data_IF_464209411502
#
_entry.id   IF_464209411502
#
_cell.length_a   1.000
_cell.length_b   1.000
_cell.length_c   1.000
_cell.angle_alpha   90.00
_cell.angle_beta   90.00
_cell.angle_gamma   90.00
#
_symmetry.space_group_name_H-M   'P 1'
#
loop_
_entity.id
_entity.type
_entity.pdbx_description
1 polymer ?
#
# COMPACT_ATOMS: atom_id res chain seq x y z
N UNK A 1 28.49 3.89 4.23
CA UNK A 1 28.31 4.90 4.00
C UNK A 1 26.66 4.43 4.23
N UNK A 2 26.05 6.14 4.94
CA UNK A 2 24.89 5.82 4.94
C UNK A 2 24.25 6.87 3.79
N UNK A 3 22.66 6.80 3.75
CA UNK A 3 22.23 7.94 2.63
C UNK A 3 20.75 7.92 3.30
N UNK A 4 19.83 9.43 3.60
CA UNK A 4 18.59 9.26 4.16
C UNK A 4 18.14 9.15 2.75
N UNK A 5 16.53 8.67 2.56
CA UNK A 5 15.65 8.75 1.36
C UNK A 5 14.63 9.39 1.53
N UNK A 6 14.13 10.20 1.01
CA UNK A 6 12.44 11.00 1.40
C UNK A 6 11.46 10.96 0.02
N UNK A 7 10.84 10.30 0.06
CA UNK A 7 9.63 10.58 -0.94
C UNK A 7 8.00 10.07 -0.31
N UNK A 8 7.77 10.99 0.87
CA UNK A 8 6.82 10.94 1.22
C UNK A 8 6.01 9.13 1.64
N UNK A 9 5.05 8.68 1.40
CA UNK A 9 4.54 7.10 1.88
C UNK A 9 5.15 6.32 1.43
N UNK A 10 5.81 6.72 -0.33
CA UNK A 10 6.86 5.81 -0.71
C UNK A 10 8.13 5.87 -0.35
N UNK A 11 8.44 6.32 0.86
CA UNK A 11 9.78 6.58 1.19
C UNK A 11 10.74 5.49 1.53
N UNK A 12 9.91 4.19 1.55
CA UNK A 12 10.76 2.69 1.90
C UNK A 12 11.27 2.14 0.86
N UNK A 13 9.89 2.07 -0.44
CA UNK A 13 10.47 2.16 -1.14
C UNK A 13 11.19 2.55 -1.98
N UNK A 14 10.94 3.96 -2.19
CA UNK A 14 12.57 4.42 -2.70
C UNK A 14 14.07 4.17 -2.51
N UNK A 15 13.63 3.79 -1.21
CA UNK A 15 15.17 3.71 -0.58
C UNK A 15 15.74 2.21 -0.72
N UNK A 16 14.47 1.31 -0.69
CA UNK A 16 14.98 -0.13 -1.86
C UNK A 16 15.41 -0.01 -2.74
N UNK A 17 14.92 0.44 -3.52
CA UNK A 17 15.16 1.24 -4.95
C UNK A 17 16.89 1.43 -4.87
N UNK A 18 16.86 2.52 -4.07
CA UNK A 18 18.18 3.12 -4.28
C UNK A 18 19.44 2.17 -3.75
N UNK A 19 19.25 1.32 -2.38
CA UNK A 19 19.83 0.00 -2.22
C UNK A 19 20.47 -0.83 -3.31
N UNK A 20 19.19 -1.06 -4.26
CA UNK A 20 19.63 -1.74 -5.10
C UNK A 20 20.11 -1.60 -6.04
N UNK A 21 19.77 -0.38 -6.80
CA UNK A 21 20.90 0.74 -7.22
C UNK A 21 22.26 0.71 -6.98
N UNK A 22 22.82 1.00 -5.97
CA UNK A 22 23.87 0.41 -4.88
C UNK A 22 24.82 -0.86 -5.56
N UNK A 23 23.72 -1.87 -5.50
CA UNK A 23 24.38 -2.77 -5.41
C UNK A 23 24.54 -3.34 -7.04
N UNK A 24 23.77 -3.31 -7.80
CA UNK A 24 23.53 -3.17 -9.50
C UNK A 24 24.68 -2.91 -9.98
N UNK A 25 24.97 -1.73 -9.58
CA UNK A 25 26.19 -0.50 -9.82
C UNK A 25 27.97 -1.24 -9.16
N UNK A 26 27.55 -2.19 -8.49
CA UNK A 26 28.71 -2.73 -8.09
C UNK A 26 29.11 -1.92 -6.70
N UNK A 27 28.60 -1.27 -6.03
CA UNK A 27 29.53 -0.24 -5.41
C UNK A 27 28.93 -1.09 -3.60
N UNK A 28 28.29 -1.48 -3.64
CA UNK A 28 27.73 -2.71 -2.30
C UNK A 28 27.53 -4.24 -2.74
N UNK A 29 27.32 -4.95 -1.72
CA UNK A 29 27.65 -6.42 -2.19
C UNK A 29 26.14 -6.79 -0.88
N UNK A 30 26.05 -6.00 0.04
CA UNK A 30 25.20 -5.93 0.81
C UNK A 30 24.38 -4.51 1.41
N UNK A 31 23.33 -4.15 1.49
CA UNK A 31 22.83 -3.44 1.61
C UNK A 31 21.95 -3.64 3.23
N UNK A 32 21.69 -2.64 4.25
CA UNK A 32 20.34 -2.83 4.84
C UNK A 32 19.94 -1.63 4.65
N UNK A 33 18.55 -1.82 4.78
CA UNK A 33 17.14 -0.54 4.24
C UNK A 33 16.70 -0.61 5.52
N UNK A 34 16.53 0.36 5.99
CA UNK A 34 15.75 0.63 7.09
C UNK A 34 14.68 1.65 6.94
N UNK A 35 13.14 1.40 7.33
CA UNK A 35 12.75 2.13 7.23
C UNK A 35 11.66 2.89 9.10
N UNK A 36 11.55 3.76 9.61
CA UNK A 36 11.43 4.32 10.70
C UNK A 36 10.78 5.78 10.62
N UNK A 37 9.92 5.52 11.54
CA UNK A 37 8.58 6.43 11.42
C UNK A 37 8.50 6.66 13.04
N UNK A 38 7.96 8.10 13.33
CA UNK A 38 7.35 8.14 14.78
C UNK A 38 6.29 9.29 14.24
N UNK A 39 4.96 9.11 14.92
CA UNK A 39 4.15 10.79 14.18
C UNK A 39 3.11 10.73 15.52
N UNK A 40 3.19 9.83 16.50
CA UNK A 40 2.33 9.98 17.81
C UNK A 40 3.00 11.03 18.57
N UNK A 41 3.83 12.06 18.53
CA UNK A 41 4.77 12.97 19.36
C UNK A 41 3.88 14.30 18.85
N UNK A 42 3.21 14.36 18.18
CA UNK A 42 2.35 15.43 17.73
C UNK A 42 0.96 15.31 17.74
N UNK A 43 0.31 16.42 17.82
CA UNK A 43 -1.11 16.12 17.46
C UNK A 43 -1.88 15.70 16.24
N UNK A 44 -2.73 15.33 16.32
CA UNK A 44 -4.01 14.59 14.56
C UNK A 44 -4.14 15.73 13.18
N UNK A 45 -4.04 17.25 14.33
CA UNK A 45 -4.15 18.41 13.20
C UNK A 45 -3.11 18.85 13.07
N UNK A 46 -1.80 19.10 13.35
CA UNK A 46 -0.71 19.11 12.78
C UNK A 46 -0.33 17.96 12.06
N UNK A 47 -0.05 16.87 12.36
CA UNK A 47 -0.08 15.81 11.32
C UNK A 47 -0.22 15.17 10.01
N UNK A 48 -1.75 15.70 9.95
CA UNK A 48 -2.68 16.15 8.52
C UNK A 48 -2.12 17.57 7.99
N UNK A 49 -1.68 18.35 9.23
CA UNK A 49 -0.72 19.55 7.89
C UNK A 49 0.16 19.24 7.00
N UNK A 50 1.06 18.31 8.17
CA UNK A 50 2.31 17.99 7.77
C UNK A 50 2.53 17.32 6.76
N UNK A 51 1.22 16.38 6.45
CA UNK A 51 1.28 15.20 5.39
C UNK A 51 0.59 15.71 4.13
N UNK A 52 0.14 17.00 4.21
CA UNK A 52 -0.16 18.01 2.91
C UNK A 52 1.05 18.24 2.50
N UNK A 53 2.34 18.02 2.75
CA UNK A 53 3.39 18.05 2.43
C UNK A 53 3.61 17.02 1.42
N UNK A 54 2.69 15.95 1.14
CA UNK A 54 2.81 15.37 0.06
C UNK A 54 1.70 15.62 -1.04
N UNK A 55 1.62 16.27 -1.40
CA UNK A 55 0.36 17.06 -2.37
C UNK A 55 0.83 18.45 -2.75
N UNK A 56 0.42 19.20 -3.71
CA UNK A 56 0.08 20.69 -4.39
C UNK A 56 -0.14 21.45 -3.47
N UNK A 57 0.63 22.14 -2.36
CA UNK A 57 0.36 22.96 -1.47
C UNK A 57 -0.49 24.16 -1.94
N UNK A 58 -0.10 24.67 -3.32
CA UNK A 58 -0.59 26.06 -3.92
C UNK A 58 -1.95 25.84 -4.40
N UNK A 59 -2.29 24.50 -4.18
CA UNK A 59 -3.95 24.09 -4.78
C UNK A 59 -4.89 23.67 -3.95
N UNK A 60 -3.91 22.68 -2.86
CA UNK A 60 -4.51 21.43 -2.10
C UNK A 60 -4.16 21.72 -0.32
N UNK A 61 -3.44 22.40 -0.44
CA UNK A 61 -2.74 23.00 0.76
C UNK A 61 -3.97 23.72 2.03
N UNK A 62 -4.79 24.07 1.27
CA UNK A 62 -6.22 24.58 2.37
C UNK A 62 -7.38 23.53 2.33
N UNK A 63 -6.57 22.31 1.87
CA UNK A 63 -8.10 21.45 1.92
C UNK A 63 -8.70 21.16 3.27
N UNK A 64 -9.96 21.35 3.48
CA UNK A 64 -10.36 20.81 5.07
C UNK A 64 -10.09 19.42 5.14
N UNK A 65 -10.20 18.88 6.36
CA UNK A 65 -9.40 17.67 6.39
C UNK A 65 -8.40 17.07 5.86
N UNK A 66 -7.25 17.81 6.19
CA UNK A 66 -5.91 17.71 5.37
C UNK A 66 -5.60 16.84 4.39
N UNK A 67 -4.73 16.08 4.58
CA UNK A 67 -4.23 14.91 3.62
C UNK A 67 -5.67 13.97 3.40
N UNK A 68 -6.23 13.78 4.40
CA UNK A 68 -7.65 13.15 4.36
C UNK A 68 -8.63 13.71 3.26
N UNK A 69 -9.19 14.80 3.25
CA UNK A 69 -10.00 15.48 2.33
C UNK A 69 -9.35 15.25 0.98
N UNK A 70 -8.05 15.30 0.96
CA UNK A 70 -7.32 15.05 -0.53
C UNK A 70 -8.49 13.93 -1.06
N UNK A 71 -8.05 12.82 -0.37
CA UNK A 71 -8.58 11.31 -0.93
C UNK A 71 -10.28 11.48 -0.50
N UNK A 72 -10.81 12.37 -0.11
CA UNK A 72 -12.29 12.85 -0.44
C UNK A 72 -12.59 13.23 -1.23
N UNK A 73 -11.90 14.16 -1.91
CA UNK A 73 -12.28 14.56 -3.18
C UNK A 73 -11.99 13.74 -4.58
N UNK A 74 -11.05 12.63 -3.98
CA UNK A 74 -10.97 11.42 -5.00
C UNK A 74 -12.23 10.51 -4.82
N UNK A 75 -12.72 10.19 -3.49
CA UNK A 75 -13.87 9.93 -3.37
C UNK A 75 -14.92 10.01 -3.82
N UNK A 76 -15.33 11.40 -3.55
CA UNK A 76 -16.46 12.15 -4.57
C UNK A 76 -16.72 12.22 -5.88
N UNK A 77 -15.42 12.20 -6.41
CA UNK A 77 -15.39 12.45 -8.37
C UNK A 77 -15.43 10.97 -8.59
N UNK A 78 -15.30 10.10 -7.34
CA UNK A 78 -15.13 8.23 -8.01
C UNK A 78 -16.89 8.24 -7.76
N UNK A 79 -17.49 8.63 -6.60
CA UNK A 79 -18.55 8.53 -6.43
C UNK A 79 -19.88 9.46 -7.45
N UNK A 80 -19.06 10.67 -8.04
CA UNK A 80 -20.27 10.89 -9.19
C UNK A 80 -19.92 10.12 -9.98
N UNK A 81 -19.13 9.95 -10.69
CA UNK A 81 -18.69 8.89 -11.91
C UNK A 81 -19.31 7.60 -11.80
N UNK A 82 -19.36 6.89 -10.82
CA UNK A 82 -19.73 5.50 -10.67
C UNK A 82 -20.62 5.38 -10.01
N UNK A 83 -21.16 6.32 -9.24
CA UNK A 83 -22.27 5.97 -8.26
C UNK A 83 -21.67 5.90 -6.52
N UNK A 84 -22.39 5.99 -6.27
CA UNK A 84 -21.86 5.75 -4.24
C UNK A 84 -21.91 4.31 -3.90
N UNK A 85 -20.57 4.58 -3.75
CA UNK A 85 -19.93 3.05 -3.32
C UNK A 85 -18.94 2.89 -1.50
N UNK A 86 -20.04 3.83 -0.98
CA UNK A 86 -19.47 4.03 0.69
C UNK A 86 -19.96 2.77 1.14
N UNK A 87 -20.71 1.91 0.61
CA UNK A 87 -20.90 0.29 1.39
C UNK A 87 -19.55 -0.34 0.87
N UNK A 88 -19.17 -0.09 0.00
CA UNK A 88 -18.11 -0.53 -0.99
C UNK A 88 -16.71 -0.66 -0.31
N UNK A 89 -16.70 0.68 0.09
CA UNK A 89 -15.08 1.49 1.24
C UNK A 89 -15.79 0.73 2.50
N UNK A 90 -16.86 0.39 2.92
CA UNK A 90 -16.57 -0.14 4.33
C UNK A 90 -16.73 -1.57 4.73
N UNK A 91 -17.00 -2.42 3.06
CA UNK A 91 -16.23 -3.92 2.82
C UNK A 91 -14.93 -3.73 2.91
N UNK A 92 -14.04 -3.58 2.20
CA UNK A 92 -12.46 -3.29 2.17
C UNK A 92 -12.14 -2.82 3.47
N UNK A 93 -12.70 -1.76 4.37
CA UNK A 93 -12.43 -1.41 5.51
C UNK A 93 -12.35 -2.79 6.44
N UNK A 94 -13.26 -3.95 6.77
CA UNK A 94 -14.08 -5.08 7.11
C UNK A 94 -13.01 -6.02 6.83
N UNK A 95 -12.57 -6.03 5.56
CA UNK A 95 -11.53 -7.21 5.14
C UNK A 95 -10.54 -7.11 5.88
N UNK A 96 -9.79 -5.55 5.46
CA UNK A 96 -8.60 -5.56 5.86
C UNK A 96 -8.59 -5.27 7.48
N UNK A 97 -9.46 -5.04 8.33
CA UNK A 97 -9.36 -5.50 10.03
C UNK A 97 -9.58 -6.71 10.58
N UNK A 98 -10.55 -7.30 9.56
CA UNK A 98 -10.14 -9.27 9.20
C UNK A 98 -9.13 -9.72 9.29
N UNK A 99 -8.17 -9.48 7.99
CA UNK A 99 -6.87 -9.82 7.86
C UNK A 99 -5.57 -9.43 8.81
N UNK A 100 -5.69 -8.06 9.56
CA UNK A 100 -5.00 -7.66 10.47
C UNK A 100 -5.34 -7.66 11.99
N UNK A 101 -6.40 -8.33 12.02
CA UNK A 101 -6.58 -9.13 13.69
C UNK A 101 -5.98 -10.20 13.72
N UNK A 102 -5.57 -10.87 13.27
CA UNK A 102 -4.67 -12.66 13.10
C UNK A 102 -3.16 -11.94 12.89
N UNK A 103 -2.86 -11.02 12.42
CA UNK A 103 -1.45 -10.35 12.33
C UNK A 103 -0.86 -9.77 13.51
N UNK A 104 0.08 -10.45 13.93
CA UNK A 104 0.50 -10.05 15.53
C UNK A 104 1.68 -8.37 15.41
N UNK A 105 2.07 -8.10 13.99
CA UNK A 105 3.11 -7.12 13.71
C UNK A 105 1.63 -5.50 13.82
N UNK A 106 0.27 -6.13 13.82
CA UNK A 106 -0.40 -5.10 13.57
C UNK A 106 -1.04 -4.13 14.38
N UNK A 107 -1.27 -2.98 14.39
CA UNK A 107 -1.48 -1.79 15.82
C UNK A 107 -2.77 -2.16 15.63
N UNK A 108 -3.75 -2.48 14.81
CA UNK A 108 -4.82 -2.70 15.78
C UNK A 108 -5.37 -4.44 15.29
N UNK A 109 -5.65 -5.02 16.08
CA UNK A 109 -5.78 -6.44 16.15
C UNK A 109 -7.28 -6.92 16.40
N UNK A 110 -8.52 -5.88 15.40
CA UNK A 110 -9.44 -6.28 15.91
C UNK A 110 -9.95 -6.59 14.73
N UNK A 111 -11.06 -7.55 14.55
CA UNK A 111 -12.16 -7.37 13.61
C UNK A 111 -13.26 -6.20 13.53
N UNK A 112 -13.28 -5.68 12.93
CA UNK A 112 -14.73 -4.74 13.12
C UNK A 112 -15.72 -4.64 12.51
N UNK A 113 -16.19 -5.85 11.81
CA UNK A 113 -17.31 -6.20 10.72
C UNK A 113 -17.44 -5.16 10.05
N UNK A 114 -18.18 -5.73 9.03
CA UNK A 114 -18.89 -4.89 8.08
C UNK A 114 -19.84 -3.96 8.56
N UNK A 115 -20.80 -4.27 9.47
CA UNK A 115 -21.80 -3.34 10.04
C UNK A 115 -21.14 -2.04 10.60
N UNK A 116 -20.27 -2.52 11.68
CA UNK A 116 -19.70 -1.24 11.91
C UNK A 116 -18.78 -0.08 11.15
N UNK A 117 -18.37 -0.57 10.26
CA UNK A 117 -17.50 0.00 9.07
C UNK A 117 -18.13 0.76 8.48
N UNK A 118 -19.62 0.23 8.09
CA UNK A 118 -20.75 0.85 7.11
C UNK A 118 -21.97 1.77 8.11
N UNK A 119 -21.34 1.93 9.23
CA UNK A 119 -22.31 2.81 10.40
C UNK A 119 -21.80 4.03 10.49
N UNK A 120 -21.88 5.22 10.02
CA UNK A 120 -21.64 6.49 11.08
C UNK A 120 -21.74 6.76 12.21
N UNK A 121 -21.21 6.78 13.20
CA UNK A 121 -21.14 6.78 14.78
C UNK A 121 -20.08 7.89 15.35
N UNK A 122 -20.28 7.90 16.46
CA UNK A 122 -19.28 8.83 17.83
C UNK A 122 -18.26 7.85 17.35
N UNK A 123 -17.71 6.44 17.43
CA UNK A 123 -16.92 5.87 17.45
C UNK A 123 -16.30 5.75 15.81
N UNK A 124 -17.45 6.07 14.84
CA UNK A 124 -16.78 5.46 13.39
C UNK A 124 -17.28 7.14 12.72
N UNK A 125 -16.88 8.03 13.06
CA UNK A 125 -17.61 9.57 12.57
C UNK A 125 -16.29 9.99 10.97
N UNK A 126 -17.26 10.94 10.49
CA UNK A 126 -16.57 11.26 9.03
C UNK A 126 -15.27 12.00 9.94
N UNK A 127 -14.24 11.64 9.26
CA UNK A 127 -12.60 12.35 9.15
C UNK A 127 -13.03 13.43 8.17
N UNK A 128 -13.36 13.18 6.94
CA UNK A 128 -13.71 13.97 5.94
C UNK A 128 -14.79 13.59 4.47
N UNK A 129 -15.97 14.17 4.90
CA UNK A 129 -16.79 13.23 3.88
C UNK A 129 -16.49 13.25 2.74
N UNK A 130 -16.78 12.06 1.79
CA UNK A 130 -17.72 10.77 2.16
C UNK A 130 -16.69 9.63 3.44
N UNK A 131 -15.77 10.28 3.99
CA UNK A 131 -14.30 8.77 4.13
C UNK A 131 -15.09 8.86 5.40
N UNK A 132 -15.25 7.44 6.37
CA UNK A 132 -14.95 7.26 7.83
C UNK A 132 -14.22 7.00 8.43
N UNK A 133 -13.81 7.37 9.85
CA UNK A 133 -12.62 6.96 10.54
C UNK A 133 -11.98 5.45 10.07
N UNK A 134 -12.79 4.63 9.60
CA UNK A 134 -12.45 3.59 9.11
C UNK A 134 -12.00 2.95 7.35
N UNK A 135 -12.71 4.12 6.99
CA UNK A 135 -11.64 3.95 5.50
C UNK A 135 -10.41 5.54 5.40
N UNK A 136 -9.84 5.75 6.74
CA UNK A 136 -9.11 5.95 6.89
C UNK A 136 -7.73 5.07 7.53
N UNK A 137 -6.47 4.94 6.67
CA UNK A 137 -5.09 4.37 7.88
C UNK A 137 -5.06 5.45 8.89
N UNK A 138 -4.29 4.43 10.34
CA UNK A 138 -4.22 5.41 11.17
C UNK A 138 -2.50 5.89 11.32
N UNK A 139 -2.97 6.73 12.21
CA UNK A 139 -1.33 7.64 12.64
C UNK A 139 -1.06 6.73 13.34
N UNK A 140 0.14 6.40 12.84
CA UNK A 140 0.81 5.27 13.60
C UNK A 140 2.67 5.41 13.79
N UNK A 141 3.15 5.21 14.17
CA UNK A 141 5.24 4.96 14.57
C UNK A 141 4.99 3.41 14.15
N UNK A 142 6.68 3.43 13.59
CA UNK A 142 7.10 1.79 13.71
C UNK A 142 8.58 2.18 12.63
N UNK A 143 8.90 0.89 12.75
CA UNK A 143 10.15 0.61 11.96
C UNK A 143 10.06 -0.74 11.31
N UNK A 144 10.57 -1.02 10.15
CA UNK A 144 10.97 -2.23 9.09
C UNK A 144 12.50 -2.34 8.48
N UNK A 145 12.83 -3.12 8.43
CA UNK A 145 13.87 -3.68 8.04
C UNK A 145 14.29 -4.54 7.04
N UNK A 146 15.32 -4.25 6.41
CA UNK A 146 15.81 -5.61 5.32
C UNK A 146 16.77 -5.64 4.73
N UNK A 147 17.32 -6.76 4.74
CA UNK A 147 19.04 -6.99 3.85
C UNK A 147 18.46 -7.13 2.49
N UNK A 148 19.63 -6.29 1.43
CA UNK A 148 19.46 -6.65 0.26
C UNK A 148 20.78 -7.14 -0.21
N UNK A 149 21.20 -8.26 -0.74
CA UNK A 149 22.30 -8.78 -1.00
C UNK A 149 22.22 -9.55 -3.24
N UNK A 150 23.81 -9.21 -2.99
CA UNK A 150 24.36 -9.33 -4.45
C UNK A 150 23.38 -11.09 -4.48
N UNK A 151 22.79 -11.11 -5.86
CA UNK A 151 22.70 -12.70 -6.37
C UNK A 151 23.53 -13.50 -5.65
N UNK A 152 24.62 -13.72 -6.17
CA UNK A 152 25.94 -14.67 -5.74
C UNK A 152 26.00 -15.26 -3.91
N UNK A 153 25.82 -14.06 -3.07
CA UNK A 153 25.79 -13.96 -1.83
C UNK A 153 24.37 -14.27 -1.45
N UNK A 154 23.27 -13.78 -1.92
CA UNK A 154 21.99 -14.28 -1.60
C UNK A 154 21.44 -16.00 -2.00
N UNK A 155 22.02 -16.50 -3.31
CA UNK A 155 22.13 -17.90 -3.47
C UNK A 155 22.50 -18.65 -2.00
N UNK A 156 23.65 -18.44 -1.23
CA UNK A 156 24.23 -19.22 -0.23
C UNK A 156 23.60 -18.74 1.35
N UNK A 157 22.29 -17.81 1.65
CA UNK A 157 21.55 -17.67 2.40
C UNK A 157 20.65 -18.92 2.09
N UNK A 158 20.23 -19.35 3.60
CA UNK A 158 19.29 -20.42 4.07
C UNK A 158 18.25 -20.31 3.34
N UNK A 159 17.80 -18.90 3.52
CA UNK A 159 16.39 -18.54 2.63
C UNK A 159 16.83 -17.24 1.29
N UNK A 160 15.76 -16.72 0.20
CA UNK A 160 16.23 -15.71 -0.75
C UNK A 160 14.87 -15.92 -1.06
N UNK A 161 14.75 -14.41 -1.21
CA UNK A 161 13.57 -14.29 -2.27
C UNK A 161 14.09 -12.75 -3.26
N UNK A 162 13.85 -13.31 -4.72
CA UNK A 162 14.59 -12.14 -5.46
C UNK A 162 13.67 -11.33 -5.50
N UNK A 163 13.75 -9.94 -6.26
CA UNK A 163 13.26 -9.01 -7.40
C UNK A 163 13.26 -9.46 -8.57
N UNK A 164 11.79 -10.14 -9.09
CA UNK A 164 11.41 -10.39 -10.27
C UNK A 164 11.59 -9.44 -11.32
N UNK A 165 10.91 -7.72 -10.88
CA UNK A 165 10.74 -7.11 -11.52
C UNK A 165 10.37 -5.99 -10.35
N UNK A 166 11.15 -4.80 -10.80
CA UNK A 166 10.57 -3.29 -9.82
C UNK A 166 10.38 -2.34 -10.80
N UNK A 167 9.80 -1.42 -10.64
CA UNK A 167 9.02 -0.11 -11.00
C UNK A 167 9.00 1.01 -10.58
N UNK A 168 8.91 2.24 -10.77
CA UNK A 168 8.63 3.51 -10.43
C UNK A 168 7.97 4.15 -11.30
N UNK A 169 6.83 4.80 -11.57
CA UNK A 169 6.67 5.73 -11.81
C UNK A 169 6.10 6.89 -11.17
N UNK A 170 6.51 8.06 -11.74
CA UNK A 170 5.68 9.35 -11.30
C UNK A 170 4.64 9.91 -12.20
N UNK A 171 3.77 10.36 -11.46
CA UNK A 171 2.47 11.06 -11.91
C UNK A 171 2.43 12.64 -11.86
N UNK A 172 1.55 13.27 -12.46
CA UNK A 172 1.62 14.61 -12.19
C UNK A 172 1.28 14.96 -10.70
N UNK A 173 2.20 16.14 -10.07
CA UNK A 173 2.07 16.20 -8.39
C UNK A 173 0.22 16.94 -8.13
N UNK A 174 -0.14 18.13 -9.06
CA UNK A 174 -1.07 18.89 -8.75
C UNK A 174 -2.67 17.72 -9.40
N UNK A 175 -3.47 17.66 -8.68
CA UNK A 175 -4.28 16.75 -9.06
C UNK A 175 -5.66 17.35 -9.59
N UNK A 176 -5.41 18.78 -10.11
CA UNK A 176 -6.20 18.98 -10.89
C UNK A 176 -5.70 19.33 -12.54
N UNK A 177 -4.30 18.22 -12.07
CA UNK A 177 -4.29 18.34 -13.73
C UNK A 177 -4.09 16.54 -14.33
N UNK A 178 -4.87 16.17 -13.60
CA UNK A 178 -5.27 14.60 -14.23
C UNK A 178 -6.55 14.02 -13.54
N UNK A 179 -6.92 12.92 -14.43
CA UNK A 179 -8.29 12.38 -13.75
C UNK A 179 -7.68 11.38 -11.87
N UNK A 180 -8.56 12.16 -11.60
CA UNK A 180 -8.94 12.03 -10.36
C UNK A 180 -9.07 10.36 -10.04
N UNK A 181 -10.16 9.75 -10.53
CA UNK A 181 -10.69 8.64 -10.53
C UNK A 181 -9.92 7.19 -10.86
N UNK A 182 -8.50 7.37 -11.27
CA UNK A 182 -8.06 6.78 -11.85
C UNK A 182 -6.27 7.00 -11.62
N UNK A 183 -5.65 6.19 -11.08
CA UNK A 183 -4.58 6.04 -10.54
C UNK A 183 -3.60 5.75 -12.62
N UNK A 184 -3.07 6.67 -13.19
CA UNK A 184 -2.54 6.18 -13.75
C UNK A 184 -0.90 5.82 -13.69
N UNK A 185 -0.50 6.43 -12.86
CA UNK A 185 1.20 6.48 -12.51
C UNK A 185 1.06 4.82 -12.00
N UNK A 186 0.39 4.79 -11.15
CA UNK A 186 -0.16 3.28 -10.36
C UNK A 186 -0.24 2.30 -12.02
N UNK A 187 -1.38 2.63 -12.39
CA UNK A 187 -1.69 1.59 -13.74
C UNK A 187 -0.52 1.34 -14.96
N UNK A 188 0.80 2.12 -15.13
CA UNK A 188 1.66 2.49 -15.48
C UNK A 188 2.81 1.49 -14.85
N UNK A 189 2.98 1.70 -13.96
CA UNK A 189 4.16 0.67 -13.07
C UNK A 189 3.53 -0.37 -12.71
N UNK A 190 2.57 -1.01 -12.47
CA UNK A 190 2.28 -2.58 -12.80
C UNK A 190 2.50 -2.70 -13.96
N UNK A 191 1.47 -2.63 -15.19
CA UNK A 191 2.30 -2.88 -16.46
C UNK A 191 3.51 -2.84 -16.93
N UNK A 192 4.09 -2.61 -16.72
CA UNK A 192 5.61 -2.20 -16.72
C UNK A 192 6.51 -3.25 -15.76
N UNK A 193 5.94 -3.44 -14.47
CA UNK A 193 6.17 -4.65 -13.64
C UNK A 193 6.03 -6.33 -14.11
N UNK A 194 5.43 -5.98 -14.56
CA UNK A 194 4.40 -7.60 -14.98
C UNK A 194 5.12 -7.51 -16.23
N UNK A 195 4.91 -6.64 -17.30
CA UNK A 195 6.29 -6.57 -18.48
C UNK A 195 7.24 -7.09 -18.33
N UNK A 196 8.41 -6.90 -17.16
CA UNK A 196 9.40 -7.14 -17.36
C UNK A 196 9.67 -8.66 -16.49
N UNK A 197 8.29 -8.81 -15.32
CA UNK A 197 8.72 -10.04 -14.76
C UNK A 197 8.48 -11.12 -15.40
N UNK A 198 7.97 -11.14 -16.91
CA UNK A 198 7.07 -11.77 -17.59
C UNK A 198 6.06 -12.74 -17.15
N UNK A 199 5.31 -12.01 -16.45
CA UNK A 199 4.17 -12.63 -16.10
C UNK A 199 2.81 -11.82 -16.55
N UNK A 200 1.97 -12.27 -15.67
CA UNK A 200 0.38 -12.09 -15.78
C UNK A 200 -0.05 -11.33 -14.45
N UNK A 201 -1.14 -10.68 -14.24
CA UNK A 201 -1.81 -10.65 -12.58
C UNK A 201 -2.08 -12.05 -12.26
N UNK A 202 -2.79 -12.91 -12.75
CA UNK A 202 -3.32 -13.88 -12.59
C UNK A 202 -2.25 -14.96 -11.89
N UNK A 203 -0.57 -14.94 -11.77
CA UNK A 203 0.70 -15.54 -11.60
C UNK A 203 1.00 -15.48 -10.24
N UNK A 204 0.33 -13.97 -9.70
CA UNK A 204 0.69 -13.83 -8.51
C UNK A 204 -0.47 -14.28 -7.35
N UNK A 205 0.51 -14.34 -6.25
CA UNK A 205 0.13 -15.30 -5.22
C UNK A 205 -1.06 -14.98 -4.04
N UNK A 206 -0.64 -13.27 -4.01
CA UNK A 206 -0.90 -12.23 -3.27
C UNK A 206 -0.48 -10.88 -3.53
N UNK A 207 -1.21 -9.80 -3.08
CA UNK A 207 -0.85 -8.09 -3.19
C UNK A 207 -0.67 -7.46 -1.92
N UNK A 208 0.27 -7.35 -1.45
CA UNK A 208 0.83 -6.06 -0.53
C UNK A 208 0.35 -4.88 -1.09
N UNK A 209 -0.71 -4.10 -1.31
CA UNK A 209 -1.16 -3.00 -1.62
C UNK A 209 -1.24 -1.77 -0.91
N UNK A 210 -1.64 -0.40 -1.74
CA UNK A 210 -1.15 1.12 -0.42
C UNK A 210 -2.38 1.41 -0.27
N UNK A 211 -3.36 0.52 0.86
CA UNK A 211 -4.35 1.03 1.14
C UNK A 211 -4.52 1.94 2.81
N UNK A 212 -4.15 3.09 2.06
CA UNK A 212 -3.85 4.50 2.98
C UNK A 212 -5.40 4.95 3.63
N UNK A 213 -5.82 4.72 2.56
CA UNK A 213 -7.80 5.48 2.34
C UNK A 213 -8.05 3.78 1.57
N UNK A 214 -9.23 3.50 2.20
CA UNK A 214 -9.95 2.73 1.32
C UNK A 214 -10.58 2.83 -0.39
N UNK A 215 -10.62 4.13 -0.79
CA UNK A 215 -11.07 4.53 -1.44
C UNK A 215 -9.44 4.45 -2.67
N UNK A 216 -8.72 4.55 -1.92
CA UNK A 216 -7.56 4.15 -2.96
C UNK A 216 -7.24 2.88 -3.26
N UNK A 217 -7.56 1.70 -2.38
CA UNK A 217 -7.09 0.37 -2.70
C UNK A 217 -8.36 0.05 -3.61
N UNK A 218 -9.91 0.42 -3.67
CA UNK A 218 -10.87 0.21 -4.73
C UNK A 218 -10.21 0.59 -5.81
N UNK A 219 -9.51 2.07 -5.99
CA UNK A 219 -9.04 2.51 -7.27
C UNK A 219 -7.76 1.78 -7.57
N UNK A 220 -6.91 0.94 -6.48
CA UNK A 220 -5.82 0.28 -7.08
C UNK A 220 -6.14 -0.65 -7.67
N UNK A 221 -7.06 -1.91 -7.33
CA UNK A 221 -7.80 -2.83 -8.14
C UNK A 221 -8.19 -2.79 -9.72
N UNK A 222 -8.11 -1.51 -9.61
CA UNK A 222 -8.69 -0.76 -11.16
C UNK A 222 -7.65 -1.12 -12.02
N UNK A 223 -6.32 -0.11 -11.12
CA UNK A 223 -5.47 0.81 -11.77
C UNK A 223 -4.26 -0.57 -11.91
N UNK A 224 -4.15 -2.08 -11.19
CA UNK A 224 -3.17 -2.85 -11.13
C UNK A 224 -4.05 -4.20 -12.17
N UNK A 225 -4.88 -3.79 -12.86
CA UNK A 225 -6.12 -4.69 -13.90
C UNK A 225 -6.87 -5.62 -13.34
N UNK A 226 -6.77 -6.02 -12.55
CA UNK A 226 -7.81 -7.16 -11.53
C UNK A 226 -9.36 -6.57 -12.12
N UNK A 227 -9.69 -5.34 -12.04
CA UNK A 227 -11.22 -5.09 -12.74
C UNK A 227 -10.63 -4.22 -13.66
N UNK A 228 -12.06 -3.73 -14.94
CA UNK A 228 -12.36 -2.68 -15.58
C UNK A 228 -12.09 -1.34 -14.63
N UNK A 229 -12.01 -0.17 -15.16
CA UNK A 229 -11.53 1.27 -15.03
C UNK A 229 -13.55 1.53 -14.43
N UNK A 230 -14.08 1.94 -12.88
CA UNK A 230 -15.21 1.91 -12.49
C UNK A 230 -15.82 0.25 -12.08
N UNK A 231 -15.30 -0.60 -11.98
CA UNK A 231 -15.84 -1.82 -11.53
C UNK A 231 -14.82 -2.52 -10.48
N UNK A 232 -14.08 -1.56 -10.01
CA UNK A 232 -13.32 -2.05 -8.78
C UNK A 232 -13.98 -2.89 -7.71
N UNK A 233 -15.19 -2.17 -7.10
CA UNK A 233 -15.91 -2.87 -6.45
C UNK A 233 -16.61 -4.15 -6.47
N UNK A 234 -16.41 -4.87 -7.94
CA UNK A 234 -16.36 -6.11 -8.22
C UNK A 234 -15.75 -7.39 -7.62
N UNK A 235 -14.42 -6.73 -7.60
CA UNK A 235 -13.39 -7.60 -6.69
C UNK A 235 -13.45 -8.02 -5.02
N UNK A 236 -14.11 -7.33 -4.97
CA UNK A 236 -14.38 -7.01 -3.18
C UNK A 236 -15.98 -8.17 -2.94
N UNK A 237 -17.06 -7.46 -3.89
CA UNK A 237 -18.54 -7.97 -3.49
C UNK A 237 -18.44 -9.53 -4.18
N UNK A 238 -17.45 -10.13 -5.72
CA UNK A 238 -17.25 -11.57 -5.43
C UNK A 238 -16.20 -12.12 -4.89
N UNK A 239 -15.64 -11.83 -3.41
CA UNK A 239 -14.65 -12.03 -2.79
C UNK A 239 -13.34 -12.38 -3.32
N UNK A 240 -13.26 -11.86 -4.43
CA UNK A 240 -12.05 -12.11 -5.20
C UNK A 240 -10.48 -11.43 -4.52
N UNK A 241 -10.48 -10.59 -3.57
CA UNK A 241 -9.40 -9.93 -2.40
C UNK A 241 -9.45 -10.79 -1.37
N UNK A 242 -10.55 -11.70 -0.89
CA UNK A 242 -10.28 -12.20 0.15
C UNK A 242 -9.42 -13.31 0.17
N UNK A 243 -8.69 -13.69 1.70
CA UNK A 243 -7.96 -14.40 1.64
C UNK A 243 -7.74 -15.65 1.31
N UNK A 244 -9.06 -16.58 1.08
CA UNK A 244 -9.19 -17.06 0.32
C UNK A 244 -9.66 -17.18 -1.16
N UNK A 245 -9.39 -16.10 -1.75
CA UNK A 245 -9.96 -15.69 -2.97
C UNK A 245 -9.03 -16.16 -4.20
N UNK A 246 -9.31 -15.08 -5.23
CA UNK A 246 -8.79 -15.35 -6.82
C UNK A 246 -7.17 -14.66 -6.65
N UNK A 247 -7.31 -13.89 -5.79
CA UNK A 247 -5.99 -12.89 -5.63
C UNK A 247 -6.60 -12.14 -4.13
N UNK A 248 -5.63 -13.03 -3.21
CA UNK A 248 -5.76 -12.17 -1.92
C UNK A 248 -4.86 -10.73 -1.99
N UNK A 249 -5.52 -9.60 -1.03
CA UNK A 249 -5.27 -8.38 -1.23
C UNK A 249 -5.26 -8.08 0.21
N UNK A 250 -3.92 -7.40 0.50
CA UNK A 250 -3.62 -7.27 2.33
C UNK A 250 -3.55 -8.38 2.98
N UNK A 251 -2.92 -9.25 3.02
CA UNK A 251 -2.91 -10.72 3.76
C UNK A 251 -2.52 -9.98 5.37
N UNK A 252 -1.48 -8.60 5.61
CA UNK A 252 -1.58 -8.39 6.57
C UNK A 252 -2.26 -7.59 7.45
N UNK A 253 -3.52 -7.28 6.45
CA UNK A 253 -4.43 -6.17 6.73
C UNK A 253 -4.32 -5.00 6.42
N UNK A 254 -3.47 -4.75 5.38
CA UNK A 254 -2.82 -3.64 5.09
C UNK A 254 -2.32 -2.57 5.80
N UNK A 255 -2.12 -1.34 5.38
CA UNK A 255 -1.68 0.17 5.98
C UNK A 255 -3.21 -0.05 7.27
N UNK A 256 -4.20 -0.16 6.97
CA UNK A 256 -5.72 0.10 7.88
C UNK A 256 -5.63 -0.56 8.48
N UNK A 257 -5.24 -1.43 8.95
CA UNK A 257 -5.09 -2.62 10.01
C UNK A 257 -3.53 -2.78 10.78
N UNK A 258 -3.12 -3.02 10.19
CA UNK A 258 -1.71 -3.39 10.78
C UNK A 258 -1.04 -1.95 10.89
N UNK A 259 -0.87 -0.86 10.36
CA UNK A 259 -0.43 0.59 10.87
C UNK A 259 0.47 1.38 9.39
N UNK A 260 0.12 2.58 9.55
CA UNK A 260 1.00 3.67 8.51
C UNK A 260 2.19 4.26 8.95
N UNK A 261 2.84 3.71 9.52
CA UNK A 261 4.46 4.74 9.63
C UNK A 261 4.74 5.03 8.17
N UNK A 262 4.92 6.38 7.90
CA UNK A 262 5.28 6.67 6.78
C UNK A 262 6.45 6.22 6.07
N UNK A 263 7.36 6.75 6.38
CA UNK A 263 8.81 6.46 6.02
C UNK A 263 8.90 4.79 6.24
N UNK A 264 8.40 4.12 7.13
CA UNK A 264 8.54 2.73 7.31
C UNK A 264 7.44 1.72 6.35
N UNK A 265 6.83 2.25 5.69
CA UNK A 265 5.52 1.62 4.89
C UNK A 265 5.69 0.85 3.92
N UNK A 266 6.95 1.89 3.24
CA UNK A 266 7.24 0.03 1.81
C UNK A 266 8.26 -0.56 1.87
N UNK A 267 9.18 -0.64 3.28
CA UNK A 267 9.55 -1.56 3.55
C UNK A 267 9.12 -2.88 4.65
N UNK A 268 7.76 -2.22 5.39
CA UNK A 268 7.22 -3.03 6.00
C UNK A 268 6.39 -3.98 4.73
N UNK A 269 5.95 -3.60 3.66
CA UNK A 269 5.17 -4.41 2.94
C UNK A 269 6.10 -5.43 2.23
N UNK A 270 7.05 -4.87 2.04
CA UNK A 270 8.30 -6.13 1.90
C UNK A 270 8.24 -7.24 2.48
N UNK A 271 8.81 -6.55 4.08
CA UNK A 271 8.73 -7.78 5.15
C UNK A 271 7.51 -8.75 5.06
N UNK A 272 6.56 -7.90 4.91
CA UNK A 272 5.48 -8.67 4.79
C UNK A 272 5.52 -9.94 3.74
N UNK A 273 5.38 -9.17 2.62
CA UNK A 273 5.75 -10.13 1.36
C UNK A 273 7.10 -11.17 1.78
N UNK A 274 7.54 -11.06 2.28
CA UNK A 274 8.82 -12.06 2.40
C UNK A 274 8.40 -13.00 3.30
N UNK A 275 7.65 -12.84 4.13
CA UNK A 275 7.62 -13.50 5.57
C UNK A 275 6.61 -14.68 4.80
N UNK A 276 5.27 -13.82 3.99
CA UNK A 276 4.85 -15.08 3.07
C UNK A 276 5.39 -16.16 2.34
N UNK A 277 5.98 -14.95 1.65
CA UNK A 277 7.18 -15.87 0.62
C UNK A 277 8.05 -16.96 1.40
N UNK A 278 8.53 -17.37 2.53
CA UNK A 278 9.54 -17.91 3.55
C UNK A 278 8.96 -18.62 4.40
N UNK A 279 7.10 -18.63 4.18
CA UNK A 279 6.24 -19.50 5.07
C UNK A 279 6.67 -19.36 6.75
N UNK A 280 6.67 -17.74 6.92
CA UNK A 280 6.71 -17.69 8.20
C UNK A 280 5.70 -16.35 8.18
N UNK A 281 4.60 -16.14 7.68
CA UNK A 281 3.34 -15.35 8.06
C UNK A 281 2.66 -15.68 9.40
N UNK A 282 2.57 -17.02 9.98
CA UNK A 282 1.99 -17.60 10.74
C UNK A 282 0.71 -17.78 10.25
N UNK A 283 -0.15 -17.47 11.08
CA UNK A 283 -2.16 -16.84 10.81
C UNK A 283 -2.51 -16.35 9.59
N UNK A 284 -1.07 -15.47 9.29
CA UNK A 284 -1.61 -15.16 8.22
C UNK A 284 -1.64 -15.59 6.56
N UNK A 285 -0.88 -16.52 6.35
CA UNK A 285 -0.02 -17.12 5.90
C UNK A 285 -0.82 -17.98 4.46
N UNK A 286 -0.55 -17.10 3.45
CA UNK A 286 -1.10 -17.87 1.90
C UNK A 286 -0.81 -19.07 1.55
N UNK A 287 -1.43 -20.26 1.14
CA UNK A 287 -1.03 -21.33 1.28
C UNK A 287 -0.20 -20.95 0.11
N UNK A 288 1.19 -21.79 -0.53
CA UNK A 288 2.13 -22.33 -1.59
C UNK A 288 1.86 -20.85 -2.22
N UNK A 289 2.48 -19.28 -1.16
CA UNK A 289 2.64 -18.45 -1.98
C UNK A 289 4.15 -18.28 -2.58
N UNK A 290 4.52 -18.33 -3.77
CA UNK A 290 5.62 -18.10 -4.70
C UNK A 290 5.72 -16.46 -5.23
N UNK A 291 4.72 -15.74 -5.34
CA UNK A 291 5.03 -14.54 -6.13
C UNK A 291 4.44 -13.69 -5.30
N UNK A 292 4.85 -12.93 -5.09
CA UNK A 292 3.92 -11.74 -4.64
C UNK A 292 4.43 -10.58 -5.28
N UNK A 293 2.85 -9.81 -5.13
CA UNK A 293 3.05 -7.76 -6.18
C UNK A 293 3.40 -6.95 -4.68
N UNK A 294 3.71 -6.05 -5.05
CA UNK A 294 4.10 -5.11 -3.95
C UNK A 294 3.73 -3.95 -4.94
N UNK A 295 2.66 -3.00 -3.86
CA UNK A 295 2.24 -1.51 -4.11
C UNK A 295 2.61 -0.32 -3.47
N UNK A 296 3.32 0.34 -3.75
CA UNK A 296 3.25 1.35 -2.45
C UNK A 296 3.56 2.79 -3.57
N UNK A 297 2.75 3.86 -2.84
CA UNK A 297 2.45 5.30 -3.11
C UNK A 297 3.34 6.15 -2.57
N UNK A 298 3.26 7.13 -2.71
CA UNK A 298 3.97 8.12 -2.06
C UNK A 298 2.58 9.63 -2.69
N UNK A 299 2.58 10.51 -1.86
CA UNK A 299 0.64 11.55 -1.88
C UNK A 299 -0.13 10.71 -2.72
N UNK A 300 -1.26 11.15 -3.31
CA UNK A 300 -2.20 10.69 -3.75
C UNK A 300 -2.12 9.98 -5.31
N UNK A 301 -1.25 8.87 -5.16
CA UNK A 301 -0.80 8.41 -6.48
C UNK A 301 -0.12 8.92 -7.25
N UNK A 302 0.98 10.15 -6.76
CA UNK A 302 1.95 10.59 -7.71
C UNK A 302 3.43 9.58 -8.02
N UNK A 303 4.19 9.20 -6.81
CA UNK A 303 5.31 8.47 -6.69
C UNK A 303 4.78 7.18 -6.43
N UNK A 304 4.75 6.18 -7.95
CA UNK A 304 3.95 4.97 -7.84
C UNK A 304 5.34 3.91 -7.47
N UNK A 305 5.46 2.75 -6.65
CA UNK A 305 6.32 1.88 -6.66
C UNK A 305 5.50 0.87 -6.69
N UNK A 306 5.90 -0.37 -8.01
CA UNK A 306 5.72 -2.07 -7.62
C UNK A 306 6.64 -2.69 -8.13
N UNK A 307 6.66 -3.54 -6.76
CA UNK A 307 7.88 -5.17 -6.66
C UNK A 307 7.11 -5.92 -6.99
N UNK A 308 7.29 -7.09 -7.68
CA UNK A 308 7.52 -8.76 -8.04
C UNK A 308 8.19 -9.13 -7.74
N UNK A 309 7.83 -9.96 -5.88
CA UNK A 309 8.85 -11.09 -5.51
C UNK A 309 8.47 -12.37 -5.44
N UNK A 310 9.49 -13.10 -5.93
CA UNK A 310 10.03 -14.76 -6.04
C UNK A 310 9.95 -15.14 -4.71
N UNK A 311 9.94 -16.49 -4.47
CA UNK A 311 10.77 -17.37 -3.75
C UNK A 311 11.90 -17.94 -4.76
N UNK A 312 12.63 -17.57 -4.44
CA UNK A 312 14.39 -18.16 -4.76
C UNK A 312 14.60 -19.75 -4.08
N UNK A 313 14.32 -19.71 -2.84
CA UNK A 313 15.42 -20.62 -1.75
C UNK A 313 14.16 -20.35 -0.08
#
# INVERSE_FOLDING_TARGET
PAMRVENACATGSAAIHTAMNAIEAKKAKTTLVVGVEKMSDTSSEKVGDILLGASYRPEEGNTKGGFTGVFATIAEAYFQKYGDKSDILAKIAAKNHKNGSVNPLAHMQKDLGFDFCNTVSEKNPYVAQPLRRTDCSMVSDGAAALILQDIDLALSAKRAIAFRARRHVNDILPLSKREKTEFEGARRAWVSALADAKITLDDLSFVETHDCFTIAELIEYEAMGLTKIGQGFRAIEEGWVNIDGKLPINPSGGLKSKGHPVGATGVSQHVMAAMQLTDEAGEMQIKNANLAGIFNMGGASVANYVSILEKIR
#
